data_IF_015663716303
#
_entry.id   IF_015663716303
#
_cell.length_a   1.000
_cell.length_b   1.000
_cell.length_c   1.000
_cell.angle_alpha   90.00
_cell.angle_beta   90.00
_cell.angle_gamma   90.00
#
_symmetry.space_group_name_H-M   'P 1'
#
loop_
_entity.id
_entity.type
_entity.pdbx_description
1 polymer ?
#
# COMPACT_ATOMS: atom_id res chain seq x y z
N UNK A 1 1.89 34.57 -35.59
CA UNK A 1 3.31 35.16 -36.05
C UNK A 1 4.11 34.01 -34.85
N UNK A 2 5.01 34.00 -35.88
CA UNK A 2 6.01 32.34 -35.79
C UNK A 2 6.90 33.30 -34.74
N UNK A 3 7.59 33.17 -33.69
CA UNK A 3 8.35 33.55 -33.34
C UNK A 3 9.33 33.22 -33.97
N UNK A 4 10.75 33.57 -34.45
CA UNK A 4 12.13 33.66 -34.66
C UNK A 4 12.62 33.22 -33.37
N UNK A 5 12.39 31.53 -33.36
CA UNK A 5 13.26 30.99 -31.99
C UNK A 5 14.12 30.27 -32.89
N UNK A 6 14.98 30.38 -33.06
CA UNK A 6 16.14 29.48 -33.68
C UNK A 6 16.63 29.01 -34.99
N UNK A 7 17.01 29.41 -35.88
CA UNK A 7 17.61 28.59 -36.89
C UNK A 7 18.79 28.33 -36.21
N UNK A 8 19.05 27.61 -35.20
CA UNK A 8 19.87 26.50 -34.94
C UNK A 8 19.65 24.97 -35.90
N UNK A 9 20.42 24.73 -36.50
CA UNK A 9 21.01 23.74 -36.83
C UNK A 9 21.07 22.30 -36.42
N UNK A 10 19.85 21.20 -36.37
CA UNK A 10 19.75 20.11 -35.65
C UNK A 10 20.36 18.72 -36.04
N UNK A 11 21.31 18.47 -35.67
CA UNK A 11 21.69 16.94 -36.38
C UNK A 11 22.10 15.82 -35.21
N UNK A 12 21.22 14.54 -36.03
CA UNK A 12 21.33 13.69 -35.31
C UNK A 12 22.22 12.54 -35.71
N UNK A 13 23.08 11.76 -35.20
CA UNK A 13 23.96 10.68 -35.49
C UNK A 13 22.82 9.39 -35.48
N UNK A 14 23.31 8.91 -36.64
CA UNK A 14 22.61 7.47 -37.14
C UNK A 14 22.59 6.60 -35.66
N UNK A 15 23.57 6.56 -34.94
CA UNK A 15 22.91 5.56 -34.28
C UNK A 15 22.10 5.88 -33.28
N UNK A 16 22.46 7.47 -32.92
CA UNK A 16 21.02 7.42 -32.16
C UNK A 16 19.78 8.12 -32.66
N UNK A 17 19.64 7.44 -34.33
CA UNK A 17 18.24 7.19 -34.76
C UNK A 17 18.08 6.37 -34.90
N UNK A 18 19.19 5.35 -34.50
CA UNK A 18 18.35 3.85 -35.03
C UNK A 18 18.13 3.10 -33.28
N UNK A 19 19.07 3.97 -32.11
CA UNK A 19 18.80 2.82 -30.79
C UNK A 19 17.00 3.83 -30.61
N UNK A 20 16.83 5.02 -31.00
CA UNK A 20 15.87 5.83 -30.75
C UNK A 20 14.67 5.06 -30.95
N UNK A 21 14.62 4.76 -32.53
CA UNK A 21 13.73 3.73 -33.17
C UNK A 21 13.28 2.80 -32.73
N UNK A 22 14.73 1.64 -32.10
CA UNK A 22 14.01 0.28 -31.47
C UNK A 22 14.05 0.25 -29.96
N UNK A 23 14.08 1.49 -29.63
CA UNK A 23 13.68 1.83 -28.27
C UNK A 23 12.01 1.59 -27.91
N UNK A 24 11.52 2.89 -28.94
CA UNK A 24 10.63 3.45 -28.81
C UNK A 24 9.32 2.24 -28.92
N UNK A 25 9.42 1.01 -29.79
CA UNK A 25 9.18 -0.73 -29.92
C UNK A 25 8.22 -0.35 -31.41
N UNK A 26 8.03 0.25 -31.92
CA UNK A 26 6.78 1.11 -32.69
C UNK A 26 6.19 1.91 -32.13
N UNK A 27 6.20 2.84 -31.27
CA UNK A 27 5.30 4.03 -30.79
C UNK A 27 5.93 5.13 -31.06
N UNK A 28 5.68 6.19 -31.91
CA UNK A 28 5.50 7.17 -32.83
C UNK A 28 6.02 8.47 -31.62
N UNK A 29 4.35 8.49 -30.61
CA UNK A 29 4.95 9.58 -29.87
C UNK A 29 5.89 9.45 -29.00
N UNK A 30 6.25 8.55 -28.43
CA UNK A 30 7.32 7.93 -27.86
C UNK A 30 8.71 8.22 -28.18
N UNK A 31 8.90 7.92 -29.19
CA UNK A 31 9.95 8.33 -30.13
C UNK A 31 9.78 10.07 -30.40
N UNK A 32 8.80 10.74 -30.55
CA UNK A 32 8.70 12.24 -30.88
C UNK A 32 8.94 12.53 -29.67
N UNK A 33 8.29 12.19 -28.47
CA UNK A 33 8.46 13.13 -27.12
C UNK A 33 9.94 12.77 -26.65
N UNK A 34 10.39 11.50 -26.92
CA UNK A 34 11.87 11.54 -26.45
C UNK A 34 13.20 12.55 -27.42
N UNK A 35 12.49 12.48 -28.87
CA UNK A 35 13.71 13.58 -29.57
C UNK A 35 13.77 15.02 -29.47
N UNK A 36 12.18 15.31 -29.18
CA UNK A 36 12.06 16.88 -28.50
C UNK A 36 12.73 17.12 -27.34
N UNK A 37 12.82 15.95 -26.37
CA UNK A 37 13.11 16.52 -24.98
C UNK A 37 14.59 16.22 -25.28
N UNK A 38 15.19 16.03 -26.02
CA UNK A 38 17.02 15.59 -26.48
C UNK A 38 17.20 16.52 -26.90
N UNK A 39 16.48 17.17 -28.12
CA UNK A 39 16.79 18.71 -28.28
C UNK A 39 16.46 19.87 -27.73
N UNK A 40 15.67 19.38 -27.03
CA UNK A 40 15.62 20.69 -25.57
C UNK A 40 16.18 20.74 -24.71
N UNK A 41 17.16 19.34 -24.26
CA UNK A 41 18.09 19.62 -23.73
C UNK A 41 19.68 19.59 -24.12
N UNK A 42 20.06 19.29 -25.86
CA UNK A 42 21.49 19.26 -26.44
C UNK A 42 21.72 20.98 -26.31
N UNK A 43 23.26 20.92 -25.65
CA UNK A 43 23.74 22.24 -25.83
C UNK A 43 23.77 23.30 -27.64
N UNK A 44 24.19 24.04 -27.20
CA UNK A 44 23.79 24.51 -28.63
C UNK A 44 25.59 24.64 -28.88
N UNK A 45 26.41 24.12 -29.37
CA UNK A 45 28.10 24.16 -30.09
C UNK A 45 28.54 24.65 -31.56
N UNK A 46 28.79 25.66 -31.80
CA UNK A 46 29.23 26.28 -33.22
C UNK A 46 27.98 26.76 -33.73
N UNK A 47 26.68 26.78 -33.11
CA UNK A 47 25.65 27.20 -33.65
C UNK A 47 24.87 26.11 -34.35
N UNK A 48 25.24 24.56 -33.58
CA UNK A 48 24.27 23.22 -34.30
C UNK A 48 24.09 22.81 -32.74
N UNK A 49 23.09 22.00 -32.99
CA UNK A 49 22.52 21.00 -31.29
C UNK A 49 22.62 19.91 -32.45
N UNK A 50 23.76 19.15 -31.50
CA UNK A 50 24.19 17.55 -32.23
C UNK A 50 23.57 16.85 -31.03
N UNK A 51 22.90 15.99 -31.70
CA UNK A 51 22.28 14.67 -31.02
C UNK A 51 22.95 13.44 -30.46
N UNK A 52 23.55 12.94 -29.55
CA UNK A 52 24.46 11.99 -29.60
C UNK A 52 23.90 10.55 -29.05
N UNK A 53 24.12 9.35 -29.24
CA UNK A 53 23.74 8.08 -28.58
C UNK A 53 23.52 7.86 -27.45
N UNK A 54 24.76 8.72 -26.81
CA UNK A 54 24.36 9.11 -24.88
C UNK A 54 23.54 9.70 -24.53
N UNK A 55 22.79 11.00 -25.28
CA UNK A 55 22.02 11.76 -25.41
C UNK A 55 20.67 10.80 -25.26
N UNK A 56 20.27 10.40 -26.06
CA UNK A 56 19.46 9.16 -26.20
C UNK A 56 19.03 8.21 -25.13
N UNK A 57 20.16 7.77 -25.42
CA UNK A 57 20.29 6.50 -23.86
C UNK A 57 19.52 7.15 -22.57
N UNK A 58 20.21 8.70 -22.29
CA UNK A 58 19.78 9.35 -20.99
C UNK A 58 18.48 9.92 -21.38
N UNK A 59 17.76 10.14 -22.22
CA UNK A 59 16.52 10.55 -22.36
C UNK A 59 15.49 9.38 -22.27
N UNK A 60 16.21 8.33 -23.20
CA UNK A 60 14.93 6.99 -23.15
C UNK A 60 14.64 6.55 -21.83
N UNK A 61 16.09 5.88 -21.43
CA UNK A 61 15.73 5.89 -19.60
C UNK A 61 14.77 6.73 -18.75
N UNK A 62 14.98 8.09 -19.09
CA UNK A 62 14.13 9.14 -18.00
C UNK A 62 12.47 9.14 -18.75
N UNK A 63 12.59 8.77 -20.01
CA UNK A 63 11.17 8.91 -20.60
C UNK A 63 10.28 7.12 -20.38
N UNK A 64 11.12 6.37 -20.37
CA UNK A 64 10.70 5.27 -20.19
C UNK A 64 10.48 4.87 -18.37
N UNK A 65 11.00 5.69 -17.58
CA UNK A 65 10.51 6.21 -16.09
C UNK A 65 9.38 6.68 -15.94
N UNK A 66 9.47 7.99 -16.72
CA UNK A 66 8.03 8.68 -16.64
C UNK A 66 6.46 8.04 -17.08
N UNK A 67 6.96 7.56 -18.61
CA UNK A 67 5.89 6.67 -18.70
C UNK A 67 5.34 5.65 -18.24
N UNK A 68 6.21 4.82 -17.33
CA UNK A 68 6.10 3.90 -16.45
C UNK A 68 5.38 4.47 -15.14
N UNK A 69 5.36 5.87 -14.78
CA UNK A 69 4.88 6.59 -13.72
C UNK A 69 3.08 6.90 -14.04
N UNK A 70 2.80 7.06 -15.42
CA UNK A 70 2.04 7.86 -15.83
C UNK A 70 0.55 6.76 -16.78
N UNK A 71 1.13 5.42 -16.76
CA UNK A 71 0.14 4.74 -17.73
C UNK A 71 -0.17 3.55 -17.17
N UNK A 72 -0.70 2.87 -18.18
CA UNK A 72 -1.30 1.86 -17.58
C UNK A 72 -0.38 0.39 -17.16
N UNK A 73 1.15 0.58 -17.47
CA UNK A 73 1.85 -0.29 -16.78
C UNK A 73 2.78 0.18 -15.20
N UNK A 74 2.34 1.25 -14.87
CA UNK A 74 2.36 1.89 -13.51
C UNK A 74 1.03 1.12 -12.68
N UNK A 75 0.05 0.64 -12.99
CA UNK A 75 -0.59 0.07 -12.15
C UNK A 75 0.00 -1.46 -11.84
N UNK A 76 0.34 -1.74 -13.13
CA UNK A 76 0.66 -3.31 -13.02
C UNK A 76 1.87 -3.58 -12.20
N UNK A 77 3.06 -2.77 -12.61
CA UNK A 77 4.08 -2.52 -11.37
C UNK A 77 3.94 -2.75 -9.88
N UNK A 78 2.53 -1.40 -9.84
CA UNK A 78 2.05 -1.37 -8.20
C UNK A 78 1.48 -2.69 -8.15
N UNK A 79 1.03 -3.71 -8.59
CA UNK A 79 0.04 -4.73 -8.61
C UNK A 79 0.53 -5.45 -8.42
N UNK A 80 1.62 -5.76 -9.40
CA UNK A 80 2.70 -6.69 -9.18
C UNK A 80 3.85 -6.52 -7.67
N UNK A 81 4.31 -5.55 -7.41
CA UNK A 81 4.74 -5.43 -6.27
C UNK A 81 3.98 -6.08 -5.08
N UNK A 82 2.78 -5.73 -5.07
CA UNK A 82 1.73 -6.05 -3.68
C UNK A 82 1.46 -7.88 -4.19
N UNK A 83 1.51 -7.99 -4.88
CA UNK A 83 1.30 -9.40 -4.90
C UNK A 83 2.73 -10.28 -5.11
N UNK A 84 3.70 -9.69 -5.28
CA UNK A 84 4.97 -10.15 -4.63
C UNK A 84 5.41 -10.24 -3.18
N UNK A 85 4.96 -9.42 -2.59
CA UNK A 85 4.89 -9.61 -1.32
C UNK A 85 3.90 -10.70 -0.22
N UNK A 86 2.74 -10.27 -0.97
CA UNK A 86 1.60 -11.46 -0.88
C UNK A 86 1.81 -13.24 -0.90
N UNK A 87 2.76 -13.54 -2.50
CA UNK A 87 2.78 -14.65 -2.81
C UNK A 87 4.25 -14.55 -2.03
N UNK A 88 5.04 -14.28 -0.99
CA UNK A 88 6.13 -14.57 0.01
C UNK A 88 7.23 -14.73 -1.49
N UNK A 89 7.47 -13.97 -2.56
CA UNK A 89 8.31 -13.62 -2.84
C UNK A 89 9.18 -12.36 -3.01
N UNK A 90 10.32 -12.47 -2.00
CA UNK A 90 10.85 -11.45 -1.66
C UNK A 90 11.85 -10.57 -2.93
N UNK A 91 12.43 -11.57 -3.83
CA UNK A 91 13.35 -11.08 -5.13
C UNK A 91 12.28 -10.40 -5.80
N UNK A 92 11.25 -10.81 -6.69
CA UNK A 92 10.15 -10.25 -7.27
C UNK A 92 9.76 -8.98 -6.48
N UNK A 93 9.64 -8.88 -5.81
CA UNK A 93 9.17 -7.90 -4.29
C UNK A 93 10.35 -6.66 -4.63
N UNK A 94 11.55 -6.83 -4.38
CA UNK A 94 12.46 -6.41 -4.47
C UNK A 94 12.64 -5.54 -6.50
N UNK A 95 12.93 -6.46 -6.71
CA UNK A 95 12.66 -5.97 -8.29
C UNK A 95 11.60 -4.81 -8.60
N UNK A 96 10.62 -5.17 -7.80
CA UNK A 96 9.10 -4.39 -8.62
C UNK A 96 9.24 -3.03 -7.67
N UNK A 97 9.88 -2.55 -6.69
CA UNK A 97 10.16 -2.07 -5.16
C UNK A 97 11.29 -1.33 -6.31
N UNK A 98 12.21 -1.24 -6.85
CA UNK A 98 13.51 -0.76 -7.83
C UNK A 98 13.16 -0.11 -8.67
N UNK A 99 11.76 -0.68 -9.74
CA UNK A 99 11.18 0.04 -10.57
C UNK A 99 10.18 1.06 -10.08
N UNK A 100 9.81 1.04 -8.75
CA UNK A 100 8.88 2.02 -8.39
C UNK A 100 9.91 3.16 -8.01
N UNK A 101 10.73 2.84 -7.34
CA UNK A 101 11.88 3.91 -6.84
C UNK A 101 12.68 4.60 -7.98
N UNK A 102 12.97 4.14 -9.08
CA UNK A 102 14.10 4.27 -10.68
C UNK A 102 13.01 5.12 -11.16
N UNK A 103 11.62 5.05 -11.18
CA UNK A 103 10.44 5.97 -11.37
C UNK A 103 10.46 7.23 -10.92
N UNK A 104 10.94 7.27 -9.35
CA UNK A 104 10.62 8.49 -8.32
C UNK A 104 9.69 7.98 -7.86
N UNK A 105 8.84 7.20 -7.83
CA UNK A 105 7.99 6.96 -7.34
C UNK A 105 7.26 6.40 -5.67
N UNK A 106 8.10 6.84 -4.54
CA UNK A 106 8.51 6.51 -3.26
C UNK A 106 6.78 6.62 -2.35
N UNK A 107 6.39 7.10 -2.71
CA UNK A 107 4.46 6.98 -2.09
C UNK A 107 3.86 6.06 -2.64
N UNK A 108 3.92 5.86 -4.14
CA UNK A 108 3.25 4.18 -4.02
C UNK A 108 3.77 3.15 -3.39
N UNK A 109 5.34 3.40 -3.45
CA UNK A 109 6.06 2.15 -3.09
C UNK A 109 5.97 2.02 -1.68
N UNK A 110 5.61 3.27 -0.49
CA UNK A 110 5.56 3.50 0.70
C UNK A 110 3.99 3.03 1.48
N UNK A 111 3.27 3.06 0.37
CA UNK A 111 2.18 3.07 0.67
C UNK A 111 1.40 1.88 0.63
N UNK A 112 2.19 0.59 -0.20
CA UNK A 112 2.06 -0.04 -0.63
C UNK A 112 2.12 -1.36 0.16
N UNK A 113 3.54 -1.01 0.87
CA UNK A 113 4.28 -1.91 1.84
C UNK A 113 3.14 -1.64 2.93
N UNK A 114 2.83 -0.42 4.02
CA UNK A 114 2.09 -0.10 4.61
C UNK A 114 0.65 -0.78 4.48
N UNK A 115 0.33 -1.22 2.99
CA UNK A 115 -1.12 -2.09 2.99
C UNK A 115 -1.12 -3.26 3.10
N UNK A 116 0.38 -3.90 2.89
CA UNK A 116 0.48 -5.45 2.98
C UNK A 116 0.97 -5.32 4.14
N UNK A 117 1.69 -4.96 4.90
CA UNK A 117 1.93 -5.09 6.06
C UNK A 117 0.53 -5.38 7.20
N UNK A 118 -0.45 -4.19 6.94
CA UNK A 118 -2.07 -4.55 7.14
C UNK A 118 -2.47 -5.95 7.18
N UNK A 119 -2.97 -5.82 5.75
CA UNK A 119 -3.50 -6.71 5.20
C UNK A 119 -3.44 -8.21 4.67
N UNK A 120 -2.10 -8.32 4.50
CA UNK A 120 -1.40 -9.70 4.54
C UNK A 120 -0.61 -10.47 5.77
N UNK A 121 -0.07 -9.38 6.25
CA UNK A 121 0.65 -9.98 7.52
C UNK A 121 0.10 -10.10 8.61
N UNK A 122 -0.34 -8.73 8.67
CA UNK A 122 -1.52 -8.25 10.25
C UNK A 122 -1.09 -8.95 11.16
N UNK A 123 -2.38 -10.14 11.67
CA UNK A 123 -2.28 -10.36 13.16
C UNK A 123 -1.14 -11.40 13.28
N UNK A 124 -0.44 -12.37 11.90
CA UNK A 124 0.10 -13.50 11.85
C UNK A 124 1.48 -12.88 12.67
N UNK A 125 1.76 -11.15 12.42
CA UNK A 125 3.15 -10.98 13.15
C UNK A 125 2.98 -9.15 13.34
N UNK A 126 1.98 -9.18 14.69
CA UNK A 126 1.55 -7.62 15.06
C UNK A 126 2.43 -6.46 14.93
N UNK A 127 3.95 -6.94 15.06
CA UNK A 127 5.29 -6.06 14.96
C UNK A 127 5.43 -5.46 13.87
N UNK A 128 5.07 -5.75 12.50
CA UNK A 128 5.20 -5.34 11.15
C UNK A 128 4.97 -4.51 11.25
N UNK A 129 3.85 -3.62 11.76
CA UNK A 129 2.50 -2.46 11.51
C UNK A 129 4.15 -1.54 11.69
N UNK A 130 4.34 -1.56 13.23
CA UNK A 130 5.35 -0.42 13.61
C UNK A 130 6.35 -0.17 13.21
N UNK A 131 7.17 -1.54 12.73
CA UNK A 131 8.59 -1.63 11.86
C UNK A 131 8.52 -1.26 10.30
N UNK A 132 7.06 -1.59 9.73
CA UNK A 132 6.90 -0.76 8.36
C UNK A 132 6.99 0.31 8.43
N UNK A 133 5.93 1.36 9.27
CA UNK A 133 5.75 2.13 9.75
C UNK A 133 7.33 2.96 9.67
N UNK A 134 8.09 2.82 10.65
CA UNK A 134 9.34 3.15 10.59
C UNK A 134 10.23 2.78 9.54
N UNK A 135 10.36 2.38 9.24
CA UNK A 135 10.94 2.05 7.67
C UNK A 135 10.52 2.92 6.59
N UNK A 136 9.16 3.05 6.30
CA UNK A 136 8.47 4.01 5.56
C UNK A 136 9.01 5.30 5.87
N UNK A 137 8.95 5.79 7.47
CA UNK A 137 9.55 7.17 7.98
C UNK A 137 10.80 7.75 7.78
N UNK A 138 11.47 6.30 8.22
CA UNK A 138 13.36 6.84 7.33
C UNK A 138 13.29 6.92 5.94
N UNK A 139 12.49 6.38 5.57
CA UNK A 139 12.85 6.29 3.56
C UNK A 139 12.34 7.95 3.71
N UNK A 140 11.23 8.42 3.65
CA UNK A 140 10.61 9.53 3.30
C UNK A 140 11.67 10.76 4.05
N UNK A 141 12.49 10.58 5.29
CA UNK A 141 13.48 11.75 5.68
C UNK A 141 14.55 11.55 5.13
N UNK A 142 14.85 10.54 4.91
CA UNK A 142 16.44 10.27 3.71
C UNK A 142 16.12 10.65 2.07
N UNK A 143 15.21 10.08 1.55
CA UNK A 143 14.80 10.78 0.39
C UNK A 143 15.88 9.63 -0.37
N UNK A 144 15.03 9.33 -1.76
CA UNK A 144 15.93 9.27 -2.38
C UNK A 144 17.82 9.78 -3.06
N UNK A 145 18.58 8.58 -3.45
CA UNK A 145 18.29 7.08 -3.23
C UNK A 145 18.24 6.22 -2.20
N UNK A 146 18.93 7.01 -1.06
CA UNK A 146 18.84 5.84 0.04
C UNK A 146 17.37 5.58 0.89
N UNK A 147 16.82 5.87 0.43
CA UNK A 147 15.44 5.19 0.76
C UNK A 147 15.48 4.06 0.05
N UNK A 148 15.86 3.34 -0.86
CA UNK A 148 15.79 2.13 -1.17
C UNK A 148 16.61 1.12 0.13
N UNK A 149 17.14 1.66 0.82
CA UNK A 149 17.61 0.82 2.16
C UNK A 149 16.99 0.39 3.28
N UNK A 150 16.03 0.75 3.60
CA UNK A 150 15.06 0.75 4.85
C UNK A 150 13.45 0.35 4.18
N UNK A 151 13.60 0.26 2.62
CA UNK A 151 11.89 -0.01 2.17
C UNK A 151 12.92 -1.36 1.83
N UNK A 152 14.12 -1.75 1.32
CA UNK A 152 14.63 -3.14 1.20
C UNK A 152 14.64 -3.72 2.33
N UNK A 153 15.08 -3.62 3.24
CA UNK A 153 14.75 -4.39 4.49
C UNK A 153 13.19 -4.79 5.11
N UNK A 154 12.12 -3.61 4.97
CA UNK A 154 10.87 -3.70 5.04
C UNK A 154 10.42 -4.70 3.87
N UNK A 155 10.23 -4.87 2.65
CA UNK A 155 9.82 -5.65 2.08
C UNK A 155 10.41 -6.76 2.09
N UNK A 156 11.52 -6.92 2.18
CA UNK A 156 11.82 -8.23 2.45
C UNK A 156 11.14 -9.08 3.78
N UNK A 157 11.07 -8.64 5.25
CA UNK A 157 10.77 -8.64 5.93
C UNK A 157 8.92 -8.69 5.99
N UNK A 158 8.33 -8.10 5.38
CA UNK A 158 6.93 -8.47 4.62
C UNK A 158 6.64 -9.64 3.91
N UNK A 159 7.69 -9.96 2.65
CA UNK A 159 7.41 -11.19 2.17
C UNK A 159 7.69 -12.35 2.99
N UNK A 160 8.29 -12.43 3.81
CA UNK A 160 9.01 -13.94 4.00
C UNK A 160 8.07 -13.64 5.69
N UNK A 161 7.48 -13.77 6.41
CA UNK A 161 6.82 -13.27 7.40
C UNK A 161 5.28 -13.99 6.98
N UNK A 162 5.11 -15.16 8.07
CA UNK A 162 3.60 -15.72 8.08
C UNK A 162 2.71 -14.36 7.51
N UNK A 163 1.67 -14.67 7.05
CA UNK A 163 0.29 -14.05 6.04
C UNK A 163 -0.49 -14.32 7.04
N UNK A 164 -2.28 -13.20 7.30
CA UNK A 164 -2.99 -13.39 7.87
C UNK A 164 -3.90 -12.29 7.31
N UNK A 165 -5.27 -12.57 6.47
CA UNK A 165 -5.95 -11.56 5.85
C UNK A 165 -7.25 -11.31 7.21
N UNK A 166 -7.26 -11.90 8.39
CA UNK A 166 -8.15 -12.15 8.99
C UNK A 166 -8.91 -11.17 9.09
N UNK A 167 -7.87 -9.74 9.93
CA UNK A 167 -8.69 -8.68 10.28
C UNK A 167 -9.30 -8.09 8.94
N UNK A 168 -8.75 -8.16 7.72
CA UNK A 168 -9.04 -7.49 6.30
C UNK A 168 -10.54 -8.15 6.13
N UNK A 169 -10.76 -9.16 6.11
CA UNK A 169 -11.64 -9.99 6.01
C UNK A 169 -12.80 -9.89 6.96
N UNK A 170 -12.50 -9.81 8.39
CA UNK A 170 -13.62 -9.51 9.30
C UNK A 170 -13.99 -7.86 8.71
N UNK A 171 -13.44 -6.96 8.76
CA UNK A 171 -13.63 -5.60 8.55
C UNK A 171 -14.33 -5.22 7.28
N UNK A 172 -14.07 -6.02 6.39
CA UNK A 172 -14.98 -6.04 5.05
C UNK A 172 -16.30 -6.53 5.04
N UNK A 173 -16.95 -7.64 5.97
CA UNK A 173 -17.52 -8.49 6.26
C UNK A 173 -18.54 -7.21 6.85
N UNK A 174 -18.43 -6.98 8.06
CA UNK A 174 -18.67 -5.71 9.30
C UNK A 174 -19.36 -4.42 7.95
N UNK A 175 -18.48 -3.95 6.97
CA UNK A 175 -18.54 -3.22 6.20
C UNK A 175 -19.82 -3.48 5.10
N UNK A 176 -20.08 -4.82 4.99
CA UNK A 176 -21.05 -5.36 3.65
C UNK A 176 -22.64 -5.43 4.75
N UNK A 177 -22.57 -5.42 5.93
CA UNK A 177 -23.77 -5.63 6.67
C UNK A 177 -24.23 -4.05 7.27
N UNK A 178 -23.27 -3.25 7.21
CA UNK A 178 -23.92 -2.06 7.14
C UNK A 178 -24.05 -0.85 6.25
N UNK A 179 -23.85 -1.62 4.94
CA UNK A 179 -23.79 -0.88 3.62
C UNK A 179 -25.23 -1.61 3.45
N UNK A 180 -25.23 -3.06 3.60
CA UNK A 180 -26.66 -3.40 3.56
C UNK A 180 -27.83 -3.19 4.27
N UNK A 181 -27.70 -2.19 5.24
CA UNK A 181 -28.29 -1.68 6.45
C UNK A 181 -28.82 -2.98 7.43
N UNK A 182 -27.85 -3.69 7.70
CA UNK A 182 -28.28 -4.09 8.78
C UNK A 182 -27.50 -3.72 9.84
N UNK A 183 -28.06 -3.05 10.65
CA UNK A 183 -26.78 -2.37 11.65
C UNK A 183 -27.85 -2.36 13.20
N UNK A 184 -29.06 -2.13 13.22
CA UNK A 184 -30.20 -2.05 14.46
C UNK A 184 -29.99 -1.21 15.27
N UNK A 185 -30.65 -0.86 16.10
CA UNK A 185 -30.76 -0.49 17.46
C UNK A 185 -29.54 -0.71 18.24
N UNK A 186 -28.59 0.26 18.90
CA UNK A 186 -27.29 -0.23 19.88
C UNK A 186 -27.99 -0.55 21.29
N UNK A 187 -27.74 -1.95 21.81
CA UNK A 187 -27.93 -2.35 22.67
C UNK A 187 -28.26 -1.69 23.89
N UNK A 188 -29.44 -1.28 24.83
CA UNK A 188 -29.87 -0.29 25.62
C UNK A 188 -28.52 0.35 26.55
N UNK A 189 -27.41 -1.48 27.12
CA UNK A 189 -26.84 -1.12 28.26
C UNK A 189 -25.53 -0.50 27.76
N UNK A 190 -25.07 -0.19 26.29
CA UNK A 190 -24.09 0.38 25.75
C UNK A 190 -24.37 1.90 25.72
N UNK A 191 -25.61 1.86 25.63
CA UNK A 191 -26.06 3.44 25.41
C UNK A 191 -25.42 4.43 26.21
N UNK A 192 -24.84 5.52 26.10
CA UNK A 192 -24.48 7.01 26.67
C UNK A 192 -25.73 7.00 27.81
N UNK A 193 -24.97 7.28 28.86
CA UNK A 193 -26.45 7.81 30.15
C UNK A 193 -26.43 8.89 29.90
N UNK A 194 -26.19 9.87 29.14
CA UNK A 194 -26.44 11.47 28.61
C UNK A 194 -27.68 11.55 27.98
N UNK A 195 -28.01 10.60 27.18
CA UNK A 195 -29.50 9.93 26.52
C UNK A 195 -30.93 9.46 27.52
N UNK A 196 -30.33 9.15 28.22
CA UNK A 196 -31.57 9.07 29.08
C UNK A 196 -32.20 10.27 29.62
N UNK A 197 -33.14 10.57 29.19
CA UNK A 197 -34.37 11.55 29.70
C UNK A 197 -34.44 11.97 31.48
N UNK A 198 -34.90 12.98 31.67
CA UNK A 198 -34.70 13.31 33.13
C UNK A 198 -35.65 12.58 34.17
N UNK A 199 -36.63 11.65 32.85
CA UNK A 199 -37.41 11.12 33.77
C UNK A 199 -37.72 9.68 33.47
N UNK A 200 -36.10 9.31 33.07
CA UNK A 200 -35.81 7.54 33.21
C UNK A 200 -35.73 6.95 34.70
N UNK A 201 -36.90 6.34 34.75
CA UNK A 201 -36.39 5.69 36.42
C UNK A 201 -34.85 4.96 36.23
N UNK A 202 -34.74 4.78 34.90
CA UNK A 202 -33.43 3.52 35.18
C UNK A 202 -32.35 4.09 34.09
N UNK A 203 -31.36 4.42 34.75
CA UNK A 203 -30.26 5.70 33.73
C UNK A 203 -29.18 4.54 33.25
N UNK A 204 -28.45 4.08 32.05
CA UNK A 204 -27.46 3.14 31.75
C UNK A 204 -27.62 2.01 31.93
N UNK A 205 -28.37 1.44 32.77
CA UNK A 205 -28.43 0.25 33.63
C UNK A 205 -27.83 -0.92 32.48
N UNK A 206 -27.73 -1.67 33.35
CA UNK A 206 -27.57 -3.10 33.02
C UNK A 206 -25.90 -3.32 32.40
N UNK A 207 -25.09 -2.73 32.02
CA UNK A 207 -23.67 -2.88 31.35
C UNK A 207 -22.80 -3.20 32.62
N UNK A 208 -22.55 -4.44 32.30
CA UNK A 208 -21.72 -4.87 33.28
C UNK A 208 -20.18 -4.37 32.93
N UNK A 209 -19.30 -3.69 33.82
CA UNK A 209 -18.26 -3.71 34.00
C UNK A 209 -17.06 -4.37 33.83
N UNK A 210 -16.52 -5.00 32.87
CA UNK A 210 -15.89 -5.82 32.62
C UNK A 210 -14.31 -6.12 33.57
N UNK A 211 -13.97 -4.96 33.92
CA UNK A 211 -12.79 -4.94 34.77
C UNK A 211 -12.97 -4.84 36.36
N UNK A 212 -14.70 -5.34 36.52
CA UNK A 212 -15.36 -5.72 37.92
C UNK A 212 -15.37 -7.26 37.97
N UNK A 213 -14.76 -8.54 36.77
CA UNK A 213 -15.28 -9.52 37.16
C UNK A 213 -13.45 -10.11 36.85
N UNK A 214 -13.73 -11.55 37.01
CA UNK A 214 -12.50 -12.15 37.17
C UNK A 214 -11.73 -12.48 35.80
N UNK A 215 -10.47 -12.51 35.01
CA UNK A 215 -9.88 -12.23 34.12
C UNK A 215 -10.14 -10.84 33.47
N UNK A 216 -11.16 -10.00 33.92
CA UNK A 216 -11.49 -8.91 33.11
C UNK A 216 -12.72 -9.00 31.59
N UNK A 217 -13.62 -10.13 32.05
CA UNK A 217 -14.33 -10.63 31.12
C UNK A 217 -15.84 -10.81 32.07
N UNK A 218 -16.79 -10.61 31.35
CA UNK A 218 -18.05 -10.95 31.73
C UNK A 218 -18.84 -11.26 30.39
N UNK A 219 -20.00 -11.98 30.63
CA UNK A 219 -20.38 -12.34 29.48
C UNK A 219 -21.79 -11.29 29.17
N UNK A 220 -21.78 -10.76 28.26
CA UNK A 220 -22.89 -9.41 27.58
C UNK A 220 -22.90 -9.35 26.06
N UNK A 221 -24.50 -8.54 25.58
CA UNK A 221 -24.24 -8.62 24.37
C UNK A 221 -23.55 -7.51 24.06
N UNK A 222 -22.89 -7.29 22.59
CA UNK A 222 -22.58 -6.01 22.09
C UNK A 222 -22.73 -6.12 21.34
N UNK A 223 -23.14 -6.42 20.18
CA UNK A 223 -23.90 -6.49 18.81
C UNK A 223 -25.47 -6.15 19.02
N UNK A 224 -26.15 -5.41 18.14
CA UNK A 224 -27.45 -5.08 18.09
C UNK A 224 -28.33 -6.40 17.95
N UNK A 225 -29.55 -6.92 18.16
CA UNK A 225 -30.50 -7.93 17.96
C UNK A 225 -30.16 -8.72 16.88
N UNK A 226 -30.14 -7.76 15.63
CA UNK A 226 -29.97 -8.30 14.06
C UNK A 226 -28.69 -9.16 13.86
N UNK A 227 -27.73 -8.70 14.45
CA UNK A 227 -26.16 -9.26 14.52
C UNK A 227 -25.40 -9.99 16.20
N UNK A 228 -26.62 -9.97 16.80
CA UNK A 228 -26.75 -10.98 18.52
C UNK A 228 -25.21 -12.13 17.77
N UNK A 229 -25.89 -13.15 16.48
CA UNK A 229 -25.18 -14.23 16.47
C UNK A 229 -24.41 -14.17 15.04
N UNK A 230 -23.85 -12.94 15.09
CA UNK A 230 -22.76 -12.67 13.67
C UNK A 230 -21.48 -12.96 14.21
N UNK A 231 -20.49 -13.46 13.63
CA UNK A 231 -19.20 -13.68 14.07
C UNK A 231 -18.09 -13.17 12.96
N UNK A 232 -17.88 -11.99 12.70
CA UNK A 232 -16.72 -11.68 11.78
C UNK A 232 -15.27 -11.83 12.03
N UNK A 233 -14.96 -11.85 13.19
CA UNK A 233 -13.19 -12.04 13.07
C UNK A 233 -13.15 -14.15 13.66
N UNK A 234 -12.36 -14.36 12.97
CA UNK A 234 -11.78 -15.68 13.27
C UNK A 234 -10.41 -16.14 13.22
N UNK A 235 -9.60 -16.16 14.23
CA UNK A 235 -8.36 -16.69 14.31
C UNK A 235 -7.75 -17.18 12.95
N UNK A 236 -6.77 -16.75 12.53
CA UNK A 236 -5.49 -17.60 11.33
C UNK A 236 -5.05 -18.66 12.35
N UNK A 237 -4.97 -19.67 10.92
CA UNK A 237 -3.78 -21.14 11.54
C UNK A 237 -2.81 -20.82 12.27
N UNK A 238 -1.89 -19.52 12.11
CA UNK A 238 -0.31 -19.08 12.70
C UNK A 238 -0.23 -19.26 14.30
N UNK A 239 0.95 -19.35 14.16
CA UNK A 239 1.45 -19.28 15.76
C UNK A 239 0.70 -18.72 16.72
N UNK A 240 0.69 -17.28 16.32
CA UNK A 240 0.27 -16.03 16.84
C UNK A 240 -1.03 -16.17 17.15
N UNK A 241 -1.85 -15.98 16.18
CA UNK A 241 -3.64 -16.15 16.30
C UNK A 241 -3.98 -17.15 16.77
N UNK A 242 -3.42 -18.68 17.04
CA UNK A 242 -3.57 -19.83 17.68
C UNK A 242 -3.46 -19.28 18.82
N UNK A 243 -1.75 -18.83 19.90
CA UNK A 243 -1.47 -18.54 20.90
C UNK A 243 -2.77 -17.55 21.54
N UNK A 244 -3.29 -16.69 20.53
CA UNK A 244 -4.42 -15.36 21.12
C UNK A 244 -5.40 -16.35 20.75
N UNK A 245 -5.59 -17.24 20.07
CA UNK A 245 -7.44 -17.90 20.55
C UNK A 245 -7.02 -18.57 21.78
N UNK A 246 -6.21 -19.56 22.02
CA UNK A 246 -6.18 -20.39 23.49
C UNK A 246 -6.37 -19.55 24.39
N UNK A 247 -5.05 -18.19 24.42
CA UNK A 247 -5.54 -16.99 25.57
C UNK A 247 -6.90 -16.78 25.89
N UNK A 248 -7.40 -16.62 24.80
CA UNK A 248 -8.95 -15.86 24.93
C UNK A 248 -9.89 -16.75 24.76
N UNK A 249 -9.90 -18.11 24.64
CA UNK A 249 -10.76 -19.16 25.36
C UNK A 249 -10.83 -19.52 26.71
N UNK A 250 -9.17 -19.64 26.99
CA UNK A 250 -8.79 -19.24 28.38
C UNK A 250 -9.81 -18.14 29.32
N UNK A 251 -9.50 -16.96 29.18
CA UNK A 251 -10.33 -16.18 29.43
C UNK A 251 -11.80 -16.04 29.81
N UNK A 252 -12.61 -16.66 28.58
CA UNK A 252 -13.75 -17.09 28.53
C UNK A 252 -14.05 -17.92 29.45
N UNK A 253 -13.35 -18.81 30.01
CA UNK A 253 -13.86 -20.17 30.57
C UNK A 253 -14.11 -21.45 29.95
N UNK A 254 -14.38 -21.62 28.72
CA UNK A 254 -14.26 -22.59 27.05
C UNK A 254 -12.60 -23.00 26.98
N UNK A 255 -12.48 -23.92 28.46
CA UNK A 255 -11.36 -24.77 28.87
C UNK A 255 -11.46 -26.08 27.61
N UNK A 256 -12.33 -26.82 26.84
CA UNK A 256 -12.13 -27.59 25.36
C UNK A 256 -13.13 -27.28 24.43
N UNK A 257 -12.57 -26.57 23.74
CA UNK A 257 -12.50 -26.35 21.95
C UNK A 257 -11.53 -26.49 21.66
#
# INVERSE_FOLDING_TARGET
RSSAASDVYKRQDEDACAYLAESAGGDLRKALGCLDFAVTAAPVENGEKRITLDMIRQVTRRTAMRYDREGDDHYDIVSAYQKSMRGSDPDAALHYLARLLEAGDLPSACRRLMVCACEDVGLAYPQIIPIVKAAVDAANMVGLPEARLPLADAVILVATSPKSNRAHDAINAAIADVQAGRTGPIPRQLQNKHFDGEDALVKGQNYKYAHSYANHWVQQQYLPDVLKDTKYYTFGDNKTEQAARAYWAKIKGEENV
#
